data_IF_553399658081
#
_entry.id   IF_553399658081
#
_cell.length_a   1.000
_cell.length_b   1.000
_cell.length_c   1.000
_cell.angle_alpha   90.00
_cell.angle_beta   90.00
_cell.angle_gamma   90.00
#
_symmetry.space_group_name_H-M   'P 1'
#
loop_
_entity.id
_entity.type
_entity.pdbx_description
1 polymer ?
#
# COMPACT_ATOMS: atom_id res chain seq x y z
N UNK A 1 53.77 -44.04 -2.00
CA UNK A 1 52.59 -43.36 -0.51
C UNK A 1 51.50 -42.65 -1.75
N UNK A 2 50.47 -43.31 -1.79
CA UNK A 2 49.27 -42.97 -2.69
C UNK A 2 48.24 -43.74 -2.31
N UNK A 3 47.89 -44.84 -1.36
CA UNK A 3 46.25 -45.23 -0.65
C UNK A 3 45.83 -45.02 0.75
N UNK A 4 47.02 -43.60 1.27
CA UNK A 4 46.00 -43.11 2.34
C UNK A 4 45.18 -42.08 2.18
N UNK A 5 45.37 -41.25 0.75
CA UNK A 5 45.17 -40.02 0.39
C UNK A 5 43.23 -39.84 -0.16
N UNK A 6 43.08 -41.50 0.01
CA UNK A 6 41.69 -41.51 -1.38
C UNK A 6 40.46 -42.11 -0.09
N UNK A 7 41.04 -42.20 1.28
CA UNK A 7 40.04 -42.50 2.45
C UNK A 7 39.63 -41.36 3.05
N UNK A 8 40.30 -40.20 2.91
CA UNK A 8 40.08 -39.33 4.04
C UNK A 8 38.47 -38.57 2.88
N UNK A 9 38.73 -38.76 1.64
CA UNK A 9 37.64 -37.69 0.53
C UNK A 9 36.06 -38.32 0.94
N UNK A 10 36.20 -39.66 1.54
CA UNK A 10 34.80 -40.70 1.44
C UNK A 10 33.88 -40.34 2.62
N UNK A 11 34.82 -39.83 3.44
CA UNK A 11 34.14 -39.53 4.97
C UNK A 11 33.39 -37.73 5.01
N UNK A 12 33.57 -37.44 4.21
CA UNK A 12 32.80 -35.80 4.41
C UNK A 12 31.56 -35.52 3.28
N UNK A 13 31.10 -36.75 3.08
CA UNK A 13 30.04 -36.66 1.54
C UNK A 13 28.42 -36.66 2.63
N UNK A 14 28.83 -36.79 4.19
CA UNK A 14 27.22 -37.26 4.50
C UNK A 14 27.07 -36.09 5.82
N UNK A 15 27.06 -35.30 5.41
CA UNK A 15 26.35 -33.78 6.28
C UNK A 15 25.54 -33.18 5.32
N UNK A 16 23.83 -33.58 6.16
CA UNK A 16 23.02 -32.92 5.95
C UNK A 16 22.34 -32.45 4.40
N UNK A 17 21.46 -33.25 4.11
CA UNK A 17 20.44 -32.98 3.47
C UNK A 17 19.21 -32.20 4.39
N UNK A 18 19.39 -31.31 5.09
CA UNK A 18 18.06 -30.87 6.22
C UNK A 18 17.18 -30.35 5.12
N UNK A 19 16.24 -30.94 4.71
CA UNK A 19 14.88 -30.44 4.02
C UNK A 19 14.22 -29.73 5.07
N UNK A 20 14.38 -27.75 5.00
CA UNK A 20 13.84 -27.22 6.07
C UNK A 20 12.55 -27.76 5.22
N UNK A 21 11.57 -28.28 5.63
CA UNK A 21 9.89 -28.60 5.71
C UNK A 21 9.84 -26.50 5.71
N UNK A 22 9.28 -25.82 4.69
CA UNK A 22 8.82 -24.73 4.33
C UNK A 22 7.63 -24.87 5.66
N UNK A 23 8.19 -24.04 6.64
CA UNK A 23 6.44 -23.98 7.75
C UNK A 23 5.66 -22.93 6.45
N UNK A 24 4.33 -23.53 6.75
CA UNK A 24 3.31 -22.24 6.02
C UNK A 24 3.38 -21.45 7.06
N UNK A 25 3.76 -20.32 6.74
CA UNK A 25 4.01 -19.36 7.63
C UNK A 25 2.51 -18.56 7.46
N UNK A 26 1.44 -19.11 8.20
CA UNK A 26 -0.29 -18.50 7.99
C UNK A 26 0.45 -17.16 8.55
N UNK A 27 0.37 -16.36 7.45
CA UNK A 27 0.04 -14.75 7.74
C UNK A 27 -0.98 -14.28 8.30
N UNK A 28 -1.17 -13.53 9.40
CA UNK A 28 -2.68 -13.35 9.96
C UNK A 28 -3.05 -12.76 8.68
N UNK A 29 -4.78 -12.78 8.52
CA UNK A 29 -5.33 -12.15 8.02
C UNK A 29 -5.17 -10.51 7.90
N UNK A 30 -5.29 -9.47 6.75
CA UNK A 30 -4.92 -7.65 6.78
C UNK A 30 -5.80 -7.33 7.83
N UNK A 31 -5.19 -6.52 8.82
CA UNK A 31 -6.51 -5.63 9.11
C UNK A 31 -5.48 -4.57 9.13
N UNK A 32 -7.29 -3.32 9.37
CA UNK A 32 -6.34 -2.40 9.10
C UNK A 32 -5.91 -1.49 10.79
N UNK A 33 -4.63 -0.62 10.22
CA UNK A 33 -4.32 -0.24 11.36
C UNK A 33 -5.30 0.88 11.72
N UNK A 34 -4.74 0.84 13.73
CA UNK A 34 -5.14 1.97 14.57
C UNK A 34 -4.93 3.22 13.91
N UNK A 35 -5.57 4.43 14.34
CA UNK A 35 -5.57 5.76 13.72
C UNK A 35 -4.41 6.34 15.15
N UNK A 36 -3.74 6.68 14.52
CA UNK A 36 -2.47 7.01 15.00
C UNK A 36 -1.93 8.76 14.56
N UNK A 37 -0.99 9.35 14.91
CA UNK A 37 -0.51 11.05 14.83
C UNK A 37 0.56 10.74 15.12
N UNK A 38 1.73 9.71 14.80
CA UNK A 38 2.85 9.43 15.38
C UNK A 38 4.17 9.68 14.24
N UNK A 39 3.23 9.86 13.12
CA UNK A 39 4.50 9.22 11.93
C UNK A 39 4.20 7.76 11.78
N UNK A 40 3.65 6.53 12.18
CA UNK A 40 3.82 5.00 12.38
C UNK A 40 4.67 4.26 10.56
N UNK A 41 3.92 5.22 9.72
CA UNK A 41 4.04 5.04 8.07
C UNK A 41 3.06 3.63 8.33
N UNK A 42 1.92 3.84 8.76
CA UNK A 42 0.96 3.00 8.70
C UNK A 42 -0.41 3.72 7.34
N UNK A 43 -1.07 2.76 6.71
CA UNK A 43 -1.92 2.73 5.94
C UNK A 43 -2.85 1.65 5.78
N UNK A 44 -4.13 2.21 5.14
CA UNK A 44 -4.69 1.29 5.17
C UNK A 44 -6.69 1.75 4.79
N UNK A 45 -7.38 0.58 4.10
CA UNK A 45 -8.96 1.47 4.38
C UNK A 45 -9.36 -0.13 3.49
N UNK A 46 -10.83 -0.03 3.37
CA UNK A 46 -11.72 -0.81 3.01
C UNK A 46 -11.97 -0.76 1.47
N UNK A 47 -11.44 -1.91 0.68
CA UNK A 47 -12.29 -1.70 -1.03
C UNK A 47 -13.04 -2.60 -0.78
N UNK A 48 -14.45 -1.98 -0.93
CA UNK A 48 -15.19 -2.90 -0.81
C UNK A 48 -15.64 -3.30 0.55
N UNK A 49 -15.75 -4.99 0.87
CA UNK A 49 -15.57 -6.00 1.87
C UNK A 49 -13.90 -6.47 2.49
N UNK A 50 -13.21 -5.62 1.52
CA UNK A 50 -11.85 -5.92 1.40
C UNK A 50 -11.16 -5.28 2.50
N UNK A 51 -9.75 -5.53 3.09
CA UNK A 51 -8.85 -4.94 3.70
C UNK A 51 -7.71 -4.65 2.64
N UNK A 52 -7.67 -3.27 2.47
CA UNK A 52 -6.27 -2.74 1.53
C UNK A 52 -5.35 -2.88 2.73
N UNK A 53 -4.30 -3.19 3.10
CA UNK A 53 -3.15 -2.69 3.78
C UNK A 53 -1.77 -2.96 2.87
N UNK A 54 -1.11 -2.11 2.89
CA UNK A 54 0.64 -2.43 2.52
C UNK A 54 1.40 -3.83 2.62
N UNK A 55 1.96 -4.35 1.69
CA UNK A 55 2.47 -5.41 2.53
C UNK A 55 4.00 -4.89 2.38
N UNK A 56 4.43 -4.67 3.94
CA UNK A 56 5.92 -3.93 4.13
C UNK A 56 6.85 -4.64 3.95
N UNK A 57 7.25 -5.85 3.07
CA UNK A 57 8.07 -7.19 3.15
C UNK A 57 8.16 -6.83 1.17
N UNK A 58 7.75 -6.26 0.68
CA UNK A 58 7.75 -6.30 -0.61
C UNK A 58 7.10 -4.73 -1.71
N UNK A 59 6.63 -4.66 -0.82
CA UNK A 59 5.53 -2.85 -1.50
C UNK A 59 5.69 -1.63 -1.03
N UNK A 60 5.58 -0.87 -1.89
CA UNK A 60 6.03 0.68 -1.19
C UNK A 60 5.12 0.78 -0.89
N UNK A 61 4.76 1.92 -0.08
CA UNK A 61 4.01 2.72 0.54
C UNK A 61 4.81 4.21 0.82
N UNK A 62 4.38 5.35 0.32
CA UNK A 62 4.73 6.93 0.27
C UNK A 62 3.97 7.43 0.75
N UNK A 63 3.99 9.22 1.64
CA UNK A 63 3.23 9.84 1.05
C UNK A 63 4.47 11.12 0.98
N UNK A 64 3.94 11.83 -0.18
CA UNK A 64 5.07 13.36 -0.53
C UNK A 64 4.21 14.10 -0.35
N UNK A 65 5.14 15.01 0.07
CA UNK A 65 4.70 16.68 0.01
C UNK A 65 5.31 17.30 -0.83
N UNK A 66 4.61 18.30 -1.20
CA UNK A 66 5.25 19.60 -1.88
C UNK A 66 5.68 19.10 -3.65
N UNK A 67 5.09 18.30 -4.18
CA UNK A 67 5.77 17.87 -5.82
C UNK A 67 5.35 19.12 -6.28
N UNK A 68 6.22 19.69 -7.53
CA UNK A 68 6.27 20.56 -7.85
C UNK A 68 5.56 19.93 -9.37
N UNK A 69 4.83 20.43 -9.97
CA UNK A 69 4.16 20.22 -11.88
C UNK A 69 2.24 19.78 -11.32
N UNK A 70 1.70 20.16 -12.06
CA UNK A 70 -0.16 20.01 -11.23
C UNK A 70 -0.57 20.35 -10.09
N UNK A 71 0.68 20.91 -9.27
CA UNK A 71 -0.17 21.41 -7.85
C UNK A 71 -0.12 20.89 -6.54
N UNK A 72 0.56 19.26 -6.71
CA UNK A 72 -0.31 18.40 -5.91
C UNK A 72 0.95 18.42 -4.60
N UNK A 73 0.12 18.42 -3.14
CA UNK A 73 0.37 18.80 -2.19
C UNK A 73 0.63 17.81 -1.64
N UNK A 74 -0.43 16.82 -1.58
CA UNK A 74 -0.36 15.62 -1.19
C UNK A 74 0.03 14.31 -2.05
N UNK A 75 0.63 13.56 -2.24
CA UNK A 75 0.69 12.02 -2.86
C UNK A 75 0.54 10.80 -1.94
N UNK A 76 -0.10 10.28 -1.69
CA UNK A 76 -0.41 8.85 -0.87
C UNK A 76 -0.35 7.90 -2.08
N UNK A 77 0.39 6.99 -1.65
CA UNK A 77 0.99 5.67 -2.54
C UNK A 77 0.84 4.60 -1.99
N UNK A 78 0.00 3.75 -2.01
CA UNK A 78 0.36 2.14 -1.40
C UNK A 78 0.03 1.45 -2.74
N UNK A 79 1.35 0.16 -1.95
CA UNK A 79 1.36 -0.84 -3.31
C UNK A 79 0.63 -2.22 -2.34
N UNK A 80 0.13 -2.79 -2.52
CA UNK A 80 -0.07 -4.23 -2.14
C UNK A 80 0.21 -5.29 -2.87
N UNK A 81 0.43 -6.92 -2.11
CA UNK A 81 0.04 -7.94 -2.86
C UNK A 81 -0.91 -8.06 -3.39
N UNK A 82 -0.90 -8.45 -5.14
CA UNK A 82 -2.76 -8.53 -5.03
C UNK A 82 -3.08 -9.88 -4.54
N UNK A 83 -4.92 -9.99 -3.82
CA UNK A 83 -5.02 -11.07 -3.34
C UNK A 83 -5.66 -12.05 -4.40
N UNK A 84 -5.92 -11.23 -5.54
CA UNK A 84 -6.64 -12.67 -6.45
C UNK A 84 -5.08 -13.23 -7.53
N UNK A 85 -4.02 -12.76 -7.87
CA UNK A 85 -2.97 -12.93 -7.89
C UNK A 85 -1.83 -12.60 -7.55
N UNK A 86 -1.03 -13.59 -6.49
CA UNK A 86 0.00 -13.57 -5.71
C UNK A 86 1.19 -13.21 -6.20
N UNK A 87 1.45 -13.59 -7.48
CA UNK A 87 2.94 -13.40 -8.08
C UNK A 87 2.79 -11.68 -8.59
N UNK A 88 1.44 -10.61 -8.66
CA UNK A 88 0.96 -9.49 -9.22
C UNK A 88 1.14 -8.60 -8.09
N UNK A 89 0.72 -7.19 -7.63
CA UNK A 89 0.33 -6.15 -7.17
C UNK A 89 -0.74 -5.40 -7.76
N UNK A 90 -1.22 -5.09 -6.47
CA UNK A 90 -2.31 -3.78 -6.71
C UNK A 90 -1.86 -2.53 -6.10
N UNK A 91 -2.27 -1.35 -6.58
CA UNK A 91 -1.88 0.13 -6.59
C UNK A 91 -3.14 0.91 -6.26
N UNK A 92 -2.65 1.79 -4.97
CA UNK A 92 -3.74 3.14 -4.68
C UNK A 92 -2.78 4.33 -4.97
N UNK A 93 -3.19 4.85 -5.46
CA UNK A 93 -2.65 6.04 -5.58
C UNK A 93 -4.02 7.67 -5.81
N UNK A 94 -3.29 8.35 -4.62
CA UNK A 94 -4.27 9.39 -3.97
C UNK A 94 -3.41 10.79 -4.11
N UNK A 95 -3.82 11.50 -5.26
CA UNK A 95 -3.22 12.79 -5.19
C UNK A 95 -4.42 13.54 -4.71
N UNK A 96 -3.68 14.69 -3.80
CA UNK A 96 -4.94 15.90 -3.47
C UNK A 96 -4.11 17.08 -3.40
N UNK A 97 -4.43 18.37 -4.11
CA UNK A 97 -4.10 19.26 -4.17
C UNK A 97 -5.38 20.23 -3.38
N UNK A 98 -4.48 21.34 -2.72
CA UNK A 98 -5.06 22.30 -2.21
C UNK A 98 -4.03 23.29 -1.37
N UNK A 99 -3.93 24.14 -1.77
CA UNK A 99 -2.54 25.56 -1.54
C UNK A 99 -2.48 25.35 -0.12
N UNK A 100 -3.68 24.97 1.21
CA UNK A 100 -3.48 25.05 2.33
C UNK A 100 -3.96 23.98 3.45
N UNK A 101 -3.34 22.93 2.91
CA UNK A 101 -4.00 22.22 3.65
C UNK A 101 -2.67 22.40 5.47
N UNK A 102 -4.35 22.21 6.46
CA UNK A 102 -3.57 22.02 8.16
C UNK A 102 -4.85 21.38 8.05
N UNK A 103 -4.88 21.01 9.71
CA UNK A 103 -6.17 19.64 10.61
C UNK A 103 -7.27 20.21 10.09
N UNK A 104 -8.04 19.47 9.71
CA UNK A 104 -9.91 19.81 9.06
C UNK A 104 -10.00 18.62 8.32
N UNK A 105 -11.70 18.82 8.04
CA UNK A 105 -12.25 17.81 6.48
C UNK A 105 -11.87 18.37 6.01
N UNK A 106 -11.72 18.31 4.40
CA UNK A 106 -11.50 18.84 2.96
C UNK A 106 -12.61 17.99 2.13
N UNK A 107 -13.64 18.41 0.81
CA UNK A 107 -14.51 17.65 0.25
C UNK A 107 -12.97 16.99 -0.70
N UNK A 108 -13.00 15.86 -2.16
CA UNK A 108 -11.98 15.71 -2.52
C UNK A 108 -13.90 15.13 -4.03
N UNK A 109 -12.77 16.05 -4.86
CA UNK A 109 -13.54 15.73 -6.29
C UNK A 109 -12.60 15.79 -7.09
N UNK A 110 -13.28 16.51 -8.69
CA UNK A 110 -12.05 16.33 -9.54
C UNK A 110 -10.91 17.13 -9.97
N UNK A 111 -11.71 18.27 -9.23
CA UNK A 111 -10.97 19.50 -9.34
C UNK A 111 -10.11 19.65 -8.71
N UNK A 112 -9.51 18.65 -7.26
CA UNK A 112 -8.54 19.17 -6.23
C UNK A 112 -8.16 17.36 -5.35
N UNK A 113 -8.48 16.20 -6.69
CA UNK A 113 -8.31 15.06 -6.12
C UNK A 113 -8.10 13.99 -7.72
N UNK A 114 -7.09 13.34 -7.74
CA UNK A 114 -6.71 12.59 -8.92
C UNK A 114 -6.70 11.13 -7.69
N UNK A 115 -7.76 10.12 -8.19
CA UNK A 115 -7.14 8.77 -7.65
C UNK A 115 -6.81 8.39 -9.04
N UNK A 116 -6.31 7.22 -8.77
CA UNK A 116 -5.81 5.95 -9.59
C UNK A 116 -5.70 4.49 -8.98
N UNK A 117 -6.54 3.39 -9.04
CA UNK A 117 -6.25 1.94 -8.33
C UNK A 117 -6.37 1.43 -9.50
N UNK A 118 -5.57 0.10 -9.15
CA UNK A 118 -5.39 -0.91 -10.43
C UNK A 118 -5.50 -2.06 -9.41
N UNK A 119 -6.17 -3.05 -9.69
CA UNK A 119 -6.44 -4.28 -8.97
C UNK A 119 -6.56 -5.23 -10.34
N UNK A 120 -5.36 -6.41 -10.36
CA UNK A 120 -5.01 -7.33 -11.21
C UNK A 120 -6.01 -8.75 -10.67
N UNK A 121 -6.84 -9.16 -11.57
CA UNK A 121 -7.48 -10.43 -11.32
C UNK A 121 -6.95 -11.94 -11.67
N UNK A 122 -6.67 -12.83 -10.99
CA UNK A 122 -6.73 -14.57 -11.03
C UNK A 122 -6.15 -14.81 -12.43
N UNK A 123 -6.80 -14.34 -13.71
CA UNK A 123 -6.41 -14.58 -14.88
C UNK A 123 -5.61 -13.71 -15.29
N UNK A 124 -5.04 -12.36 -14.78
CA UNK A 124 -4.12 -11.38 -15.09
C UNK A 124 -4.76 -10.40 -15.71
N UNK A 125 -5.50 -9.90 -15.78
CA UNK A 125 -6.04 -8.55 -16.20
C UNK A 125 -6.16 -8.06 -15.60
N UNK A 126 -5.61 -6.90 -15.73
CA UNK A 126 -5.51 -5.48 -14.77
C UNK A 126 -7.00 -4.54 -15.46
N UNK A 127 -7.40 -4.42 -13.83
CA UNK A 127 -8.90 -3.35 -13.49
C UNK A 127 -8.52 -1.91 -13.38
N UNK A 128 -8.68 -0.87 -13.94
CA UNK A 128 -8.69 0.49 -13.81
C UNK A 128 -9.88 1.07 -13.18
N UNK A 129 -9.57 1.80 -11.78
CA UNK A 129 -10.63 2.56 -11.19
C UNK A 129 -10.26 4.16 -10.89
N UNK A 130 -11.01 4.84 -11.34
CA UNK A 130 -10.88 6.60 -11.04
C UNK A 130 -11.65 7.04 -10.02
N UNK A 131 -11.89 8.00 -9.60
CA UNK A 131 -12.83 8.86 -8.43
C UNK A 131 -13.97 8.83 -9.31
N UNK A 132 -15.25 8.77 -8.50
CA UNK A 132 -16.38 8.60 -8.76
C UNK A 132 -17.10 9.77 -7.75
N UNK A 133 -17.56 11.39 -8.61
CA UNK A 133 -18.06 11.69 -7.74
C UNK A 133 -17.35 12.60 -6.47
N UNK A 134 -17.55 12.33 -5.44
CA UNK A 134 -17.06 13.28 -3.87
C UNK A 134 -16.62 12.51 -3.36
N UNK A 135 -15.58 12.62 -2.52
CA UNK A 135 -15.28 11.97 -1.28
C UNK A 135 -14.96 13.15 -0.08
N UNK A 136 -13.90 12.51 0.80
CA UNK A 136 -13.60 13.67 2.05
C UNK A 136 -12.56 12.74 2.65
N UNK A 137 -11.37 13.61 2.81
CA UNK A 137 -9.89 13.58 3.55
C UNK A 137 -10.00 14.19 4.80
N UNK A 138 -9.91 13.64 5.65
CA UNK A 138 -9.35 14.84 7.22
C UNK A 138 -8.31 14.36 7.66
N UNK A 139 -7.85 15.78 7.81
CA UNK A 139 -6.08 15.38 8.24
C UNK A 139 -6.61 15.83 10.13
N UNK A 140 -5.84 14.68 10.77
CA UNK A 140 -5.73 14.85 11.93
C UNK A 140 -4.75 15.46 12.69
N UNK A 141 -3.31 15.10 12.00
CA UNK A 141 -2.44 15.91 12.09
C UNK A 141 -1.57 16.00 10.82
N UNK A 142 -1.05 17.66 11.03
CA UNK A 142 -0.65 17.79 9.68
C UNK A 142 1.21 18.84 9.78
N UNK A 143 1.76 17.99 10.22
CA UNK A 143 2.72 19.32 10.90
C UNK A 143 4.31 18.99 9.80
N UNK A 144 4.60 20.10 9.39
CA UNK A 144 5.53 19.85 8.64
C UNK A 144 6.93 19.69 9.32
N UNK A 145 6.79 20.70 10.00
CA UNK A 145 8.43 20.76 11.13
C UNK A 145 8.67 18.90 11.53
N UNK A 146 7.88 18.27 11.96
CA UNK A 146 8.29 16.72 12.18
C UNK A 146 8.28 15.83 11.17
N UNK A 147 8.03 16.40 10.04
CA UNK A 147 7.09 15.73 8.89
C UNK A 147 6.16 14.90 8.70
N UNK A 148 4.72 15.00 9.53
CA UNK A 148 4.30 14.16 10.06
C UNK A 148 2.73 14.44 9.54
N UNK A 149 2.18 13.69 8.80
CA UNK A 149 0.87 13.94 8.02
C UNK A 149 -0.44 12.32 8.10
N UNK A 150 -1.41 12.68 9.06
CA UNK A 150 -1.74 11.47 9.36
C UNK A 150 -3.52 12.06 9.09
N UNK A 151 -4.35 11.04 9.30
CA UNK A 151 -5.77 11.46 8.73
C UNK A 151 -6.72 10.07 8.49
N UNK A 152 -7.85 10.09 8.06
CA UNK A 152 -8.40 9.51 7.24
C UNK A 152 -9.25 10.03 6.04
N UNK A 153 -9.84 8.73 5.10
CA UNK A 153 -10.36 9.44 4.34
C UNK A 153 -11.79 8.51 3.49
N UNK A 154 -12.31 8.91 3.04
CA UNK A 154 -13.68 7.92 2.42
C UNK A 154 -13.97 8.49 0.72
N UNK A 155 -13.94 7.84 0.11
CA UNK A 155 -14.67 8.11 -1.37
C UNK A 155 -15.19 6.79 -2.30
N UNK A 156 -15.58 7.37 -3.55
CA UNK A 156 -16.15 5.92 -4.46
C UNK A 156 -15.46 5.76 -5.34
N UNK A 157 -14.82 4.77 -6.39
CA UNK A 157 -14.15 4.86 -7.56
C UNK A 157 -14.89 4.26 -8.24
N UNK A 158 -14.92 4.32 -9.60
CA UNK A 158 -15.28 3.41 -10.59
C UNK A 158 -14.87 2.54 -11.77
N UNK A 159 -15.01 1.55 -12.47
CA UNK A 159 -13.84 0.86 -12.70
C UNK A 159 -14.01 1.20 -14.04
N UNK A 160 -13.30 1.82 -14.93
CA UNK A 160 -12.67 2.36 -16.05
C UNK A 160 -13.97 1.37 -17.33
N UNK A 161 -13.74 0.21 -17.39
CA UNK A 161 -14.45 -0.46 -18.42
C UNK A 161 -16.00 -0.86 -18.42
N UNK A 162 -16.62 -0.90 -17.23
CA UNK A 162 -17.77 -1.80 -16.90
C UNK A 162 -18.61 -0.45 -16.30
N UNK A 163 -18.11 0.39 -16.01
CA UNK A 163 -18.65 1.76 -15.11
C UNK A 163 -18.87 1.01 -13.98
N UNK A 164 -18.60 -0.21 -12.94
CA UNK A 164 -18.75 -0.85 -11.94
C UNK A 164 -18.25 0.37 -10.63
N UNK A 165 -18.98 0.40 -9.27
CA UNK A 165 -18.71 1.60 -8.85
C UNK A 165 -18.19 0.74 -7.59
N UNK A 166 -16.78 1.39 -6.38
CA UNK A 166 -16.47 0.34 -5.31
C UNK A 166 -16.13 1.80 -4.59
N UNK A 167 -17.22 1.28 -3.12
CA UNK A 167 -16.90 2.22 -2.01
C UNK A 167 -15.31 1.99 -1.37
N UNK A 168 -14.70 2.69 -1.47
CA UNK A 168 -13.45 3.24 -0.38
C UNK A 168 -13.96 3.96 1.03
N UNK A 169 -13.89 2.79 2.16
CA UNK A 169 -14.39 3.38 3.55
C UNK A 169 -13.33 3.20 4.62
N UNK A 170 -13.13 3.99 5.60
CA UNK A 170 -12.80 3.63 6.61
C UNK A 170 -10.61 3.57 6.28
N UNK A 171 -10.72 4.75 5.21
CA UNK A 171 -9.31 4.95 4.58
C UNK A 171 -8.42 5.93 6.17
N UNK A 172 -7.34 5.11 6.87
CA UNK A 172 -6.75 5.88 7.25
C UNK A 172 -5.24 6.12 7.14
N UNK A 173 -4.43 7.06 7.45
CA UNK A 173 -3.02 7.05 7.13
C UNK A 173 -2.34 7.94 8.31
N UNK A 174 -1.13 7.18 8.54
CA UNK A 174 -0.23 8.21 9.39
C UNK A 174 1.24 7.64 9.22
N UNK A 175 1.76 8.96 8.52
CA UNK A 175 2.99 9.00 7.77
C UNK A 175 3.88 9.96 7.99
N UNK A 176 5.04 9.29 8.06
CA UNK A 176 6.12 10.47 7.49
C UNK A 176 6.43 11.25 5.89
N UNK A 177 6.35 12.17 5.91
CA UNK A 177 6.14 12.90 4.44
C UNK A 177 7.45 13.27 4.15
N UNK A 178 7.70 12.44 2.78
CA UNK A 178 8.64 12.81 1.89
C UNK A 178 8.58 13.89 1.10
N UNK A 179 9.66 14.18 0.24
CA UNK A 179 9.50 15.31 -0.45
C UNK A 179 8.66 14.62 -1.88
#
# INVERSE_FOLDING_TARGET
>A
MKKSLFLILIFFSLITFSSCKKKEVIEPAPTLPEITQLGLNTFGFMFSNEVWTPNLLVSTLSANYGMQGDEVKLNLFCRRKSPQNQKTSDFFNLKYTNPDISTGTYELNEQNCKIDVETISADNHAKGYKLDGKGSITFIRWDLKNRIGSGTFTLTVKEETTGETVAITKGRFDMVLGD
#
